data_IF_696537446822
#
_entry.id   IF_696537446822
#
_cell.length_a   1.000
_cell.length_b   1.000
_cell.length_c   1.000
_cell.angle_alpha   90.00
_cell.angle_beta   90.00
_cell.angle_gamma   90.00
#
_symmetry.space_group_name_H-M   'P 1'
#
loop_
_entity.id
_entity.type
_entity.pdbx_description
1 polymer ?
#
# COMPACT_ATOMS: atom_id res chain seq x y z
N UNK A 1 33.75 10.50 -3.85
CA UNK A 1 31.98 10.97 -3.79
C UNK A 1 30.97 10.11 -3.61
N UNK A 2 30.19 9.76 -2.80
CA UNK A 2 29.45 8.65 -3.05
C UNK A 2 28.75 8.48 -4.11
N UNK A 3 28.41 7.19 -4.37
CA UNK A 3 27.72 6.53 -5.60
C UNK A 3 26.66 6.18 -5.12
N UNK A 4 25.22 6.28 -5.74
CA UNK A 4 24.10 5.39 -5.96
C UNK A 4 22.71 6.06 -4.90
N UNK A 5 22.44 7.39 -5.19
CA UNK A 5 21.06 8.00 -4.86
C UNK A 5 20.05 7.91 -6.30
N UNK A 6 19.72 6.84 -6.57
CA UNK A 6 18.51 7.25 -7.33
C UNK A 6 17.74 8.30 -6.50
N UNK A 7 17.51 9.49 -6.58
CA UNK A 7 16.42 10.96 -6.30
C UNK A 7 15.24 9.96 -7.08
N UNK A 8 14.23 9.17 -6.45
CA UNK A 8 13.58 9.22 -7.01
C UNK A 8 12.29 10.15 -6.94
N UNK A 9 12.65 11.11 -7.92
CA UNK A 9 11.26 12.14 -8.28
C UNK A 9 9.91 11.88 -7.55
N UNK A 10 9.36 12.25 -6.39
CA UNK A 10 8.71 12.12 -5.50
C UNK A 10 7.31 13.58 -5.58
N UNK A 11 6.36 13.27 -6.23
CA UNK A 11 5.57 14.71 -5.93
C UNK A 11 4.22 14.14 -4.90
N UNK A 12 3.96 15.46 -3.91
CA UNK A 12 2.91 15.35 -3.25
C UNK A 12 1.02 15.12 -3.81
N UNK A 13 0.95 13.99 -3.11
CA UNK A 13 -1.12 13.91 -4.08
C UNK A 13 -1.47 13.73 -2.59
N UNK A 14 -2.79 14.61 -2.20
CA UNK A 14 -3.13 14.12 -1.05
C UNK A 14 -1.97 13.95 0.72
N UNK A 15 -1.30 14.84 0.46
CA UNK A 15 -0.61 14.69 1.60
C UNK A 15 1.08 13.60 1.67
N UNK A 16 0.37 12.36 0.86
CA UNK A 16 1.51 11.52 0.11
C UNK A 16 2.54 11.52 -0.75
N UNK A 17 3.60 11.62 -0.34
CA UNK A 17 4.97 11.19 -1.61
C UNK A 17 4.61 10.14 -2.37
N UNK A 18 4.37 10.73 -4.21
CA UNK A 18 4.09 9.46 -4.61
C UNK A 18 5.40 9.49 -5.52
N UNK A 19 6.32 8.76 -6.30
CA UNK A 19 7.25 8.61 -7.05
C UNK A 19 6.57 8.91 -8.39
N UNK A 20 7.17 10.31 -9.45
CA UNK A 20 7.25 10.37 -10.83
C UNK A 20 6.60 8.76 -11.10
N UNK A 21 7.57 8.06 -10.85
CA UNK A 21 7.87 7.04 -12.38
C UNK A 21 6.38 6.51 -12.03
N UNK A 22 5.22 6.22 -11.20
CA UNK A 22 4.48 5.27 -10.94
C UNK A 22 2.80 6.50 -10.89
N UNK A 23 3.22 8.09 -10.85
CA UNK A 23 2.04 8.96 -10.54
C UNK A 23 1.22 8.70 -11.24
N UNK A 24 1.25 8.65 -13.08
CA UNK A 24 0.52 8.37 -13.84
C UNK A 24 -0.90 7.35 -13.82
N UNK A 25 -0.11 5.81 -13.25
CA UNK A 25 -1.23 5.21 -12.91
C UNK A 25 -1.62 4.96 -11.69
N UNK A 26 -1.62 6.07 -10.63
CA UNK A 26 -2.01 6.12 -9.54
C UNK A 26 -3.51 6.30 -9.73
N UNK A 27 -4.49 5.58 -8.82
CA UNK A 27 -5.59 6.21 -8.81
C UNK A 27 -6.10 7.32 -7.62
N UNK A 28 -5.65 8.24 -7.85
CA UNK A 28 -5.75 9.56 -6.86
C UNK A 28 -6.83 9.34 -5.92
N UNK A 29 -8.15 9.12 -6.07
CA UNK A 29 -9.47 8.92 -5.68
C UNK A 29 -9.44 7.61 -4.43
N UNK A 30 -8.93 6.57 -4.92
CA UNK A 30 -8.20 5.42 -4.15
C UNK A 30 -7.52 5.70 -2.73
N UNK A 31 -6.33 6.66 -3.72
CA UNK A 31 -5.41 6.62 -2.86
C UNK A 31 -5.45 8.05 -1.68
N UNK A 32 -6.36 8.87 -1.99
CA UNK A 32 -7.36 9.54 -1.33
C UNK A 32 -8.26 8.68 0.14
N UNK A 33 -9.24 8.07 -0.63
CA UNK A 33 -9.76 7.18 -0.02
C UNK A 33 -9.29 6.70 1.17
N UNK A 34 -7.88 5.65 0.90
CA UNK A 34 -6.88 5.16 1.33
C UNK A 34 -6.31 6.30 2.60
N UNK A 35 -5.94 7.25 2.22
CA UNK A 35 -5.31 8.16 3.59
C UNK A 35 -6.27 8.61 4.74
N UNK A 36 -7.71 8.79 4.43
CA UNK A 36 -8.63 9.17 4.72
C UNK A 36 -9.13 7.76 5.94
N UNK A 37 -8.77 6.41 5.68
CA UNK A 37 -9.10 5.59 6.33
C UNK A 37 -7.75 5.47 7.10
N UNK A 38 -6.84 5.36 6.98
CA UNK A 38 -5.80 5.32 7.31
C UNK A 38 -5.53 6.39 8.74
N UNK A 39 -6.20 7.73 8.68
CA UNK A 39 -6.15 8.75 9.11
C UNK A 39 -7.10 8.50 10.58
N UNK A 40 -7.96 7.85 10.43
CA UNK A 40 -9.21 7.85 10.95
C UNK A 40 -8.44 6.40 12.20
N UNK A 41 -7.64 5.54 11.63
CA UNK A 41 -7.24 4.53 12.30
C UNK A 41 -6.07 5.12 12.66
N UNK A 42 -5.55 6.25 12.62
CA UNK A 42 -4.39 6.84 13.32
C UNK A 42 -2.97 6.05 12.89
N UNK A 43 -2.82 5.55 11.74
CA UNK A 43 -2.30 4.98 11.22
C UNK A 43 -0.70 5.90 9.96
N UNK A 44 0.36 5.95 10.61
CA UNK A 44 1.18 7.33 10.35
C UNK A 44 2.23 6.38 9.44
N UNK A 45 2.53 4.80 9.36
CA UNK A 45 3.28 4.39 8.84
C UNK A 45 3.09 3.90 7.32
N UNK A 46 3.05 4.30 6.16
CA UNK A 46 2.74 3.90 4.97
C UNK A 46 3.52 5.21 3.96
N UNK A 47 4.22 3.90 2.64
CA UNK A 47 4.64 5.14 2.01
C UNK A 47 4.15 4.25 0.41
N UNK A 48 4.38 5.01 -0.54
CA UNK A 48 3.78 4.86 -2.03
C UNK A 48 5.28 4.01 -2.77
N UNK A 49 5.25 2.82 -3.29
CA UNK A 49 5.65 1.27 -3.88
C UNK A 49 6.05 2.28 -4.77
N UNK A 50 6.87 2.65 -6.08
CA UNK A 50 7.57 3.23 -7.18
C UNK A 50 6.59 2.25 -8.12
N UNK A 51 6.55 0.98 -7.87
CA UNK A 51 5.74 0.16 -8.11
C UNK A 51 4.59 0.20 -8.50
N UNK A 52 3.95 1.18 -7.77
CA UNK A 52 2.06 1.61 -7.94
C UNK A 52 1.19 1.41 -6.72
N UNK A 53 2.15 0.80 -5.27
CA UNK A 53 1.12 0.15 -4.42
C UNK A 53 1.63 1.00 -3.07
N UNK A 54 0.24 1.13 -2.08
CA UNK A 54 0.13 1.73 -1.13
C UNK A 54 0.74 0.87 -0.04
N UNK A 55 1.94 0.82 0.81
CA UNK A 55 2.48 -0.09 1.43
C UNK A 55 2.18 0.52 2.92
N UNK A 56 1.57 -0.52 3.59
CA UNK A 56 0.90 0.26 4.92
C UNK A 56 1.50 -0.90 6.03
N UNK A 57 2.26 -0.26 6.98
CA UNK A 57 2.72 -0.82 8.35
C UNK A 57 2.16 -0.64 9.51
N UNK A 58 1.13 -2.04 10.20
CA UNK A 58 0.82 -1.79 11.38
C UNK A 58 1.46 -2.64 12.37
N UNK A 59 2.00 -2.33 13.57
CA UNK A 59 2.94 -2.49 14.68
C UNK A 59 2.06 -3.68 15.35
N UNK A 60 2.28 -5.01 15.80
CA UNK A 60 1.58 -6.28 15.98
C UNK A 60 1.05 -5.89 17.60
N UNK A 61 1.12 -4.41 18.05
CA UNK A 61 1.06 -4.25 19.10
C UNK A 61 -0.11 -3.52 19.59
N UNK A 62 -0.40 -3.21 18.43
CA UNK A 62 -2.07 -2.88 17.84
C UNK A 62 -2.92 -3.89 18.35
N UNK A 63 -4.31 -4.10 18.62
CA UNK A 63 -5.01 -5.03 19.04
C UNK A 63 -5.67 -5.44 17.64
N UNK A 64 -5.39 -6.85 17.41
CA UNK A 64 -6.09 -7.52 16.24
C UNK A 64 -7.06 -7.14 16.08
N UNK A 65 -8.23 -6.57 16.62
CA UNK A 65 -9.45 -6.23 15.99
C UNK A 65 -9.20 -4.68 15.19
N UNK A 66 -8.29 -3.60 15.49
CA UNK A 66 -8.40 -2.49 15.00
C UNK A 66 -7.86 -2.56 13.42
N UNK A 67 -6.53 -3.80 13.47
CA UNK A 67 -6.21 -4.55 12.17
C UNK A 67 -7.26 -4.90 11.49
N UNK A 68 -8.33 -5.82 12.14
CA UNK A 68 -9.33 -6.20 10.81
C UNK A 68 -10.12 -5.42 10.65
N UNK A 69 -10.45 -4.25 11.61
CA UNK A 69 -10.77 -3.07 11.28
C UNK A 69 -10.45 -2.25 10.08
N UNK A 70 -9.32 -1.97 10.24
CA UNK A 70 -8.39 -0.92 8.91
C UNK A 70 -8.43 -1.88 7.46
N UNK A 71 -8.21 -3.56 7.38
CA UNK A 71 -8.00 -4.05 6.55
C UNK A 71 -9.66 -4.22 6.10
N UNK A 72 -10.49 -4.63 6.76
CA UNK A 72 -11.96 -4.34 6.08
C UNK A 72 -12.57 -3.01 5.15
N UNK A 73 -12.05 -2.05 6.11
CA UNK A 73 -12.22 -0.69 4.95
C UNK A 73 -11.30 -0.73 4.28
N UNK A 74 -10.50 -0.65 4.25
CA UNK A 74 -9.24 -0.87 2.79
C UNK A 74 -9.93 -2.44 2.13
N UNK A 75 -10.52 -3.10 2.08
CA UNK A 75 -11.48 -3.70 1.07
C UNK A 75 -12.64 -3.05 0.57
N UNK A 76 -13.21 -1.81 1.32
CA UNK A 76 -14.12 -1.62 0.80
C UNK A 76 -13.61 -0.70 -0.71
N UNK A 77 -13.01 -0.17 -0.65
CA UNK A 77 -11.79 0.64 -2.10
C UNK A 77 -12.03 -0.26 -3.13
N UNK A 78 -12.32 -0.42 -4.76
CA UNK A 78 -12.19 -0.49 -5.64
C UNK A 78 -10.82 -0.83 -5.97
N UNK A 79 -9.62 -1.61 -4.88
CA UNK A 79 -8.51 -1.44 -5.42
C UNK A 79 -8.03 -2.87 -4.32
N UNK A 80 -7.35 -3.59 -4.90
CA UNK A 80 -6.24 -5.16 -4.46
C UNK A 80 -5.99 -4.99 -3.16
N UNK A 81 -6.31 -5.54 -2.24
CA UNK A 81 -5.29 -5.52 -0.67
C UNK A 81 -5.26 -6.99 -0.54
N UNK A 82 -3.58 -7.11 -0.79
CA UNK A 82 -2.66 -7.66 -0.33
C UNK A 82 -2.16 -8.16 1.25
N UNK A 83 -2.18 -8.96 2.01
CA UNK A 83 -1.96 -9.36 3.00
C UNK A 83 -0.22 -9.79 3.05
N UNK A 84 0.69 -9.13 3.44
CA UNK A 84 1.98 -10.11 3.53
C UNK A 84 2.49 -10.52 4.82
N UNK A 85 1.42 -10.67 5.48
CA UNK A 85 1.68 -11.12 6.87
C UNK A 85 2.73 -10.30 8.34
N UNK A 86 3.26 -10.89 8.75
CA UNK A 86 3.92 -10.09 10.07
C UNK A 86 5.53 -10.42 9.58
N UNK A 87 6.31 -9.38 10.32
CA UNK A 87 7.53 -9.63 10.18
C UNK A 87 7.84 -8.28 10.91
N UNK A 88 9.11 -8.86 12.09
CA UNK A 88 9.88 -7.83 12.90
C UNK A 88 8.22 -7.43 13.62
N UNK A 89 7.60 -7.68 14.06
CA UNK A 89 6.59 -6.76 14.78
C UNK A 89 5.45 -5.78 14.24
N UNK A 90 5.62 -5.97 12.75
CA UNK A 90 4.80 -5.45 12.01
C UNK A 90 4.04 -6.05 10.98
N UNK A 91 2.51 -6.16 10.97
CA UNK A 91 1.54 -6.62 9.69
C UNK A 91 1.73 -5.45 8.47
N UNK A 92 2.13 -6.48 7.48
CA UNK A 92 2.41 -5.76 6.49
C UNK A 92 1.30 -5.94 5.36
N UNK A 93 0.41 -4.54 5.46
CA UNK A 93 -0.52 -4.55 3.90
C UNK A 93 -0.19 -3.69 2.67
N UNK A 94 -0.95 -4.71 1.90
CA UNK A 94 -0.14 -3.44 0.54
C UNK A 94 -1.67 -3.42 -0.30
N UNK A 95 -2.25 -1.65 -0.57
CA UNK A 95 -2.85 -1.85 -1.58
C UNK A 95 -2.87 -1.50 -2.85
N UNK A 96 -3.10 -1.69 -3.73
CA UNK A 96 -2.73 -1.76 -5.38
C UNK A 96 -3.56 -0.23 -5.33
N UNK A 97 -2.68 0.56 -5.88
CA UNK A 97 -3.10 2.02 -6.74
C UNK A 97 -3.00 2.17 -8.26
N UNK A 98 -2.31 1.30 -8.61
CA UNK A 98 -2.87 1.27 -9.94
C UNK A 98 -4.04 0.06 -10.56
N UNK A 99 -4.74 0.61 -11.64
CA UNK A 99 -5.88 -0.19 -12.46
C UNK A 99 -5.12 -1.37 -13.69
N UNK A 100 -3.61 -1.53 -13.04
CA UNK A 100 -3.14 -2.54 -13.41
C UNK A 100 -4.19 -3.91 -13.36
N UNK A 101 -5.04 -4.35 -13.87
CA UNK A 101 -5.81 -5.43 -14.31
C UNK A 101 -5.04 -7.02 -13.76
N UNK A 102 -4.98 -7.18 -12.98
CA UNK A 102 -4.44 -8.21 -12.40
C UNK A 102 -4.24 -9.60 -13.20
N UNK A 103 -3.79 -9.59 -14.65
CA UNK A 103 -3.97 -10.52 -15.44
C UNK A 103 -2.58 -11.73 -14.79
N UNK A 104 -2.04 -11.27 -14.01
CA UNK A 104 -1.31 -12.20 -13.20
C UNK A 104 -1.65 -12.99 -11.87
N UNK A 105 -3.06 -13.45 -11.63
CA UNK A 105 -3.63 -14.35 -10.36
C UNK A 105 -3.09 -15.18 -11.89
N UNK A 106 -2.39 -15.91 -12.59
CA UNK A 106 -2.04 -17.01 -13.04
C UNK A 106 -0.48 -17.16 -12.97
N UNK A 107 0.22 -17.92 -12.33
CA UNK A 107 1.07 -19.19 -11.71
C UNK A 107 1.55 -18.90 -10.90
N UNK A 108 1.12 -20.02 -10.12
CA UNK A 108 2.15 -20.80 -9.17
C UNK A 108 0.69 -21.94 -8.43
N UNK A 109 1.13 -23.38 -8.60
CA UNK A 109 1.90 -23.86 -9.39
C UNK A 109 0.94 -25.30 -8.85
N UNK A 110 0.97 -25.83 -10.27
CA UNK A 110 0.57 -27.37 -10.18
C UNK A 110 1.33 -28.42 -9.09
N UNK A 111 1.12 -29.16 -8.18
CA UNK A 111 1.52 -30.35 -7.79
C UNK A 111 1.03 -31.33 -6.96
N UNK A 112 0.93 -32.48 -7.63
CA UNK A 112 0.37 -33.86 -7.20
C UNK A 112 -1.14 -34.04 -6.11
#
# INVERSE_FOLDING_TARGET
>A
MNIGGHDIDTEQVAGVEIPATCRDRIDDDVLKAAVEILDAHQMTDYTVSPVGGLKIRVGVHRPNTAYVALRDELHTLDAPVTEHGVSDGVRRLRLGLTSETDETAASSTQND
#
